data_IF_916445936521
#
_entry.id   IF_916445936521
#
_cell.length_a   1.000
_cell.length_b   1.000
_cell.length_c   1.000
_cell.angle_alpha   90.00
_cell.angle_beta   90.00
_cell.angle_gamma   90.00
#
_symmetry.space_group_name_H-M   'P 1'
#
loop_
_entity.id
_entity.type
_entity.pdbx_description
1 polymer ?
#
# COMPACT_ATOMS: atom_id res chain seq x y z
N UNK A 1 -14.79 11.19 -3.17
CA UNK A 1 -15.54 12.24 -2.99
C UNK A 1 -14.96 12.74 -1.39
N UNK A 2 -15.52 13.88 -1.10
CA UNK A 2 -15.05 14.89 -0.36
C UNK A 2 -15.47 13.91 1.02
N UNK A 3 -14.85 14.38 2.46
CA UNK A 3 -15.02 13.23 3.98
C UNK A 3 -16.44 14.19 3.97
N UNK A 4 -17.04 13.27 4.62
CA UNK A 4 -18.22 13.66 5.18
C UNK A 4 -18.39 14.72 6.31
N UNK A 5 -19.41 15.76 6.50
CA UNK A 5 -18.99 17.07 7.58
C UNK A 5 -18.87 16.21 9.23
N UNK A 6 -19.32 14.73 9.25
CA UNK A 6 -19.17 14.28 10.69
C UNK A 6 -17.68 13.85 10.74
N UNK A 7 -16.95 13.13 9.50
CA UNK A 7 -15.50 12.94 9.61
C UNK A 7 -14.76 13.86 9.52
N UNK A 8 -15.19 14.83 8.72
CA UNK A 8 -14.60 16.33 8.94
C UNK A 8 -14.30 16.93 10.42
N UNK A 9 -15.44 17.15 11.43
CA UNK A 9 -15.50 17.03 12.66
C UNK A 9 -14.36 16.50 13.42
N UNK A 10 -14.48 14.95 13.07
CA UNK A 10 -13.55 14.45 14.15
C UNK A 10 -12.28 14.62 14.13
N UNK A 11 -11.99 14.98 12.39
CA UNK A 11 -10.39 15.17 12.26
C UNK A 11 -9.92 16.41 13.24
N UNK A 12 -10.94 17.62 12.94
CA UNK A 12 -11.12 18.84 13.36
C UNK A 12 -10.66 18.58 14.94
N UNK A 13 -11.59 18.10 15.62
CA UNK A 13 -11.65 17.88 17.03
C UNK A 13 -10.36 17.05 17.24
N UNK A 14 -9.55 15.69 16.78
CA UNK A 14 -8.64 14.98 17.14
C UNK A 14 -7.25 16.02 16.68
N UNK A 15 -7.44 17.24 16.12
CA UNK A 15 -5.96 17.99 15.74
C UNK A 15 -6.55 19.64 16.82
N UNK A 16 -7.40 19.47 16.92
CA UNK A 16 -7.42 21.04 18.66
C UNK A 16 -7.13 20.93 19.34
N UNK A 17 -6.36 19.24 19.91
CA UNK A 17 -6.34 19.39 21.38
C UNK A 17 -4.53 18.99 21.27
N UNK A 18 -3.55 19.76 20.47
CA UNK A 18 -2.71 19.77 21.08
C UNK A 18 -1.93 19.05 22.10
N UNK A 19 -0.58 17.71 22.53
CA UNK A 19 -0.49 17.48 23.44
C UNK A 19 1.38 17.62 23.62
N UNK A 20 1.79 18.57 24.35
CA UNK A 20 3.75 18.30 24.48
C UNK A 20 4.03 16.88 24.50
N UNK A 21 4.96 16.43 23.93
CA UNK A 21 5.84 14.79 24.10
C UNK A 21 7.18 15.39 24.03
N UNK A 22 7.56 14.77 24.64
CA UNK A 22 9.62 14.42 24.88
C UNK A 22 9.92 13.06 24.07
N UNK A 23 9.30 12.95 22.92
CA UNK A 23 9.86 11.92 22.20
C UNK A 23 10.02 13.05 20.58
N UNK A 24 10.65 12.64 19.85
CA UNK A 24 11.28 13.10 18.53
C UNK A 24 10.05 13.29 17.34
N UNK A 25 9.72 14.26 17.01
CA UNK A 25 8.79 14.28 15.91
C UNK A 25 9.41 14.50 14.35
N UNK A 26 8.19 14.07 13.33
CA UNK A 26 8.62 14.33 12.30
C UNK A 26 7.33 15.87 11.86
N UNK A 27 8.06 16.78 11.41
CA UNK A 27 6.88 17.95 11.10
C UNK A 27 6.11 17.06 9.83
N UNK A 28 6.76 16.63 8.73
CA UNK A 28 6.05 16.12 8.06
C UNK A 28 5.24 15.21 8.52
N UNK A 29 5.36 14.36 9.07
CA UNK A 29 4.05 13.62 9.63
C UNK A 29 3.29 13.88 10.77
N UNK A 30 3.73 15.01 11.12
CA UNK A 30 3.09 15.49 12.36
C UNK A 30 1.62 16.59 11.47
N UNK A 31 1.61 16.83 10.17
CA UNK A 31 1.07 17.50 9.16
C UNK A 31 -0.05 16.59 8.93
N UNK A 32 0.37 14.92 8.39
CA UNK A 32 -0.58 14.24 7.96
C UNK A 32 -1.54 13.69 9.26
N UNK A 33 -1.34 13.99 10.61
CA UNK A 33 -1.58 13.30 11.80
C UNK A 33 -3.14 13.33 11.83
N UNK A 34 -4.37 11.74 11.92
CA UNK A 34 -5.76 12.48 11.69
C UNK A 34 -6.32 12.66 10.52
N UNK A 35 -5.67 13.24 9.58
CA UNK A 35 -6.16 13.56 8.57
C UNK A 35 -6.21 12.55 7.47
N UNK A 36 -7.79 12.22 7.26
CA UNK A 36 -8.29 11.11 6.22
C UNK A 36 -7.49 11.59 4.31
N UNK A 37 -6.71 10.98 3.40
CA UNK A 37 -6.62 10.94 2.48
C UNK A 37 -7.24 10.17 2.14
N UNK A 38 -8.48 10.60 1.02
CA UNK A 38 -8.68 10.24 -0.29
C UNK A 38 -8.56 9.13 -1.02
N UNK A 39 -9.33 7.90 -1.08
CA UNK A 39 -8.86 6.67 -2.49
C UNK A 39 -9.60 6.23 -2.94
N UNK A 40 -10.11 5.54 -4.05
CA UNK A 40 -11.15 5.66 -4.91
C UNK A 40 -12.29 6.73 -4.30
N UNK A 41 -13.41 5.83 -4.71
CA UNK A 41 -14.62 6.40 -4.15
C UNK A 41 -15.30 6.78 -3.00
N UNK A 42 -15.05 5.37 -1.95
CA UNK A 42 -15.20 5.44 -0.50
C UNK A 42 -14.17 5.65 0.39
N UNK A 43 -12.50 5.02 -0.08
CA UNK A 43 -11.49 4.71 0.47
C UNK A 43 -10.92 6.19 0.79
N UNK A 44 -10.08 5.50 2.23
CA UNK A 44 -8.99 6.48 2.27
C UNK A 44 -7.84 6.10 3.32
N UNK A 45 -6.65 6.68 3.43
CA UNK A 45 -5.85 6.34 4.34
C UNK A 45 -5.99 7.53 5.51
N UNK A 46 -5.56 7.27 6.55
CA UNK A 46 -5.28 7.98 7.52
C UNK A 46 -4.43 7.66 8.59
N UNK A 47 -3.30 8.89 8.77
CA UNK A 47 -2.34 8.48 9.95
C UNK A 47 -2.97 8.60 11.20
N UNK A 48 -2.72 7.74 12.01
CA UNK A 48 -3.31 7.67 13.56
C UNK A 48 -1.74 8.26 14.44
N UNK A 49 -0.89 7.04 14.12
CA UNK A 49 0.84 7.09 15.23
C UNK A 49 1.66 7.00 14.25
N UNK A 50 2.75 7.16 14.97
CA UNK A 50 3.78 6.86 14.43
C UNK A 50 5.02 6.58 15.42
N UNK A 51 6.20 6.43 15.35
CA UNK A 51 7.76 6.30 16.10
C UNK A 51 8.62 6.30 15.37
N UNK A 52 9.66 7.40 15.44
CA UNK A 52 10.75 7.54 15.03
C UNK A 52 10.85 8.46 13.78
N UNK A 53 11.93 8.62 12.96
CA UNK A 53 12.33 9.74 12.34
C UNK A 53 13.42 9.29 11.67
N UNK A 54 14.24 10.15 10.32
CA UNK A 54 15.56 9.54 10.02
C UNK A 54 16.43 9.55 10.90
N UNK A 55 16.68 10.33 11.66
CA UNK A 55 17.28 10.42 13.20
C UNK A 55 17.34 9.30 13.73
N UNK A 56 16.29 8.81 14.02
CA UNK A 56 16.16 7.40 15.39
C UNK A 56 16.72 6.09 14.13
N UNK A 57 16.43 6.10 12.71
CA UNK A 57 17.08 4.66 11.94
C UNK A 57 19.13 5.17 12.26
N UNK A 58 19.31 6.76 12.07
CA UNK A 58 21.25 6.32 12.70
C UNK A 58 21.24 6.02 13.54
N UNK A 59 20.93 6.67 14.42
CA UNK A 59 20.74 6.49 16.65
C UNK A 59 20.72 4.70 16.46
N UNK A 60 19.75 3.95 15.58
CA UNK A 60 19.97 2.54 15.72
C UNK A 60 20.58 2.08 15.17
N UNK A 61 21.52 2.52 14.05
CA UNK A 61 22.83 2.08 13.44
C UNK A 61 23.79 2.32 14.45
N UNK A 62 24.36 3.29 14.81
CA UNK A 62 25.12 3.66 15.67
C UNK A 62 25.34 3.12 16.92
N UNK A 63 24.24 1.90 17.28
CA UNK A 63 24.58 1.71 18.60
C UNK A 63 25.53 0.73 18.42
N UNK A 64 25.34 -0.23 17.64
CA UNK A 64 26.11 -1.20 17.31
C UNK A 64 27.43 -0.91 16.77
N UNK A 65 28.07 0.22 17.30
CA UNK A 65 29.75 0.82 17.79
C UNK A 65 29.66 1.26 19.05
N UNK A 66 28.78 0.91 20.22
CA UNK A 66 29.39 1.05 21.34
C UNK A 66 29.87 2.63 21.88
N UNK A 67 29.59 3.57 20.55
CA UNK A 67 30.28 4.73 20.76
C UNK A 67 29.46 6.01 20.93
N UNK A 68 28.50 5.89 21.23
CA UNK A 68 27.22 6.83 21.79
C UNK A 68 26.75 7.21 20.34
N UNK A 69 25.84 8.27 20.77
CA UNK A 69 24.90 9.28 19.47
C UNK A 69 25.72 10.41 19.24
N UNK A 70 27.48 10.04 18.59
CA UNK A 70 27.77 11.30 18.38
C UNK A 70 26.90 11.75 16.59
N UNK A 71 26.82 12.37 16.95
CA UNK A 71 26.21 13.09 15.67
C UNK A 71 27.26 13.16 14.37
N UNK A 72 28.01 12.39 13.35
CA UNK A 72 28.63 12.60 12.47
C UNK A 72 27.90 13.25 10.94
N UNK A 73 28.66 14.11 10.29
CA UNK A 73 28.06 14.90 9.55
C UNK A 73 27.50 15.03 8.25
N UNK A 74 27.28 13.37 7.95
CA UNK A 74 26.31 12.56 7.19
C UNK A 74 25.32 11.26 7.33
N UNK A 75 24.42 12.13 8.08
CA UNK A 75 23.20 10.78 8.31
C UNK A 75 22.86 10.61 7.32
N UNK A 76 22.62 11.09 6.45
CA UNK A 76 21.92 11.08 4.71
C UNK A 76 22.85 9.46 3.74
N UNK A 77 24.01 10.08 3.90
CA UNK A 77 24.63 8.90 3.54
C UNK A 77 24.87 7.61 4.20
N UNK A 78 24.95 7.68 5.68
CA UNK A 78 24.60 6.28 6.15
C UNK A 78 23.78 5.44 6.01
N UNK A 79 22.38 6.66 6.22
CA UNK A 79 20.97 5.56 5.70
C UNK A 79 20.94 4.95 4.08
N UNK A 80 21.77 5.58 3.58
CA UNK A 80 22.06 5.25 2.02
C UNK A 80 22.33 4.20 1.65
N UNK A 81 23.73 4.21 3.19
CA UNK A 81 24.68 2.90 3.54
C UNK A 81 23.64 1.48 3.33
N UNK A 82 23.19 1.83 4.96
CA UNK A 82 22.44 1.10 4.84
C UNK A 82 21.31 0.40 4.68
N UNK A 83 20.70 1.16 3.42
CA UNK A 83 19.47 0.96 2.32
C UNK A 83 20.07 -0.09 1.27
N UNK A 84 21.31 0.27 0.98
CA UNK A 84 22.15 -0.55 -0.61
C UNK A 84 22.47 -2.05 0.27
N UNK A 85 22.94 -2.17 1.47
CA UNK A 85 23.28 -3.20 1.68
C UNK A 85 22.38 -3.86 3.11
N UNK A 86 21.31 -3.54 2.11
CA UNK A 86 20.48 -4.49 2.89
C UNK A 86 20.22 -4.50 4.37
N UNK A 87 20.78 -3.39 5.26
CA UNK A 87 20.51 -3.66 6.93
C UNK A 87 18.94 -3.04 6.78
N UNK A 88 18.36 -4.18 7.52
CA UNK A 88 16.95 -4.10 7.60
C UNK A 88 16.59 -3.52 9.51
N UNK A 89 17.29 -3.80 10.21
CA UNK A 89 17.24 -3.29 11.79
C UNK A 89 16.93 -2.16 12.20
N UNK A 90 17.89 -1.26 11.77
CA UNK A 90 17.45 -0.14 11.67
C UNK A 90 16.29 0.88 11.33
N UNK A 91 15.83 0.36 10.41
CA UNK A 91 14.93 0.31 9.93
C UNK A 91 13.56 0.01 10.59
N UNK A 92 13.75 -0.69 11.18
CA UNK A 92 12.33 -1.73 12.07
C UNK A 92 12.15 -0.56 13.26
N UNK A 93 13.41 0.45 13.80
CA UNK A 93 13.14 0.95 14.79
C UNK A 93 11.99 2.33 14.56
N UNK A 94 11.76 2.30 13.02
CA UNK A 94 10.67 3.25 12.91
C UNK A 94 9.36 2.99 12.83
N UNK A 95 8.11 2.90 13.34
CA UNK A 95 6.65 2.62 13.17
C UNK A 95 5.72 3.33 12.79
N UNK A 96 4.69 2.63 11.99
CA UNK A 96 3.66 3.86 11.92
C UNK A 96 2.20 2.76 11.94
N UNK A 97 0.77 3.73 12.39
CA UNK A 97 -0.16 3.12 12.67
C UNK A 97 -1.03 3.78 11.40
N UNK A 98 -1.64 3.29 10.67
CA UNK A 98 -2.79 3.63 9.82
C UNK A 98 -3.90 2.97 10.15
N UNK A 99 -5.02 3.97 9.74
CA UNK A 99 -6.54 3.70 9.48
C UNK A 99 -7.09 3.44 8.36
N UNK A 100 -7.27 2.53 7.56
CA UNK A 100 -7.25 2.39 5.72
C UNK A 100 -8.83 1.85 6.14
N UNK A 101 -9.71 2.55 5.54
CA UNK A 101 -10.31 2.17 4.33
C UNK A 101 -10.64 1.76 3.09
N UNK A 102 -11.08 0.53 2.48
CA UNK A 102 -10.53 0.01 1.21
C UNK A 102 -11.65 -1.05 0.97
N UNK A 103 -11.65 -1.50 -0.03
CA UNK A 103 -12.53 -3.13 -0.40
C UNK A 103 -12.25 -4.35 0.19
N UNK A 104 -12.71 -4.82 0.37
CA UNK A 104 -12.36 -6.18 0.51
C UNK A 104 -11.71 -6.78 -0.59
N UNK A 105 -11.95 -7.36 -1.57
CA UNK A 105 -11.04 -7.81 -2.49
C UNK A 105 -9.76 -7.17 -2.20
N UNK A 106 -9.36 -5.69 -2.22
CA UNK A 106 -8.33 -4.82 -2.05
C UNK A 106 -7.72 -5.58 -0.32
N UNK A 107 -8.19 -5.81 0.63
CA UNK A 107 -7.74 -5.90 2.02
C UNK A 107 -7.05 -7.34 1.51
N UNK A 108 -8.11 -8.84 0.62
CA UNK A 108 -7.61 -9.61 0.83
C UNK A 108 -5.96 -9.84 0.13
N UNK A 109 -5.87 -8.66 -0.84
CA UNK A 109 -4.71 -9.00 -1.32
C UNK A 109 -3.55 -8.30 -0.55
N UNK A 110 -4.03 -7.05 0.14
CA UNK A 110 -3.33 -6.72 1.69
C UNK A 110 -2.68 -7.45 2.54
N UNK A 111 -3.49 -8.32 3.29
CA UNK A 111 -2.96 -9.18 3.84
C UNK A 111 -1.97 -10.01 3.91
N UNK A 112 -1.91 -10.39 2.58
CA UNK A 112 -0.47 -11.03 2.43
C UNK A 112 0.76 -10.54 3.13
N UNK A 113 0.80 -9.18 3.49
CA UNK A 113 2.00 -8.47 3.84
C UNK A 113 1.69 -8.94 5.53
N UNK A 114 2.40 -9.83 5.95
CA UNK A 114 2.03 -10.60 7.20
C UNK A 114 2.81 -9.72 8.80
N UNK A 115 4.03 -9.24 8.24
CA UNK A 115 4.45 -8.47 8.89
C UNK A 115 4.05 -7.09 9.24
N UNK A 116 3.11 -7.18 10.02
CA UNK A 116 2.35 -5.82 10.35
C UNK A 116 1.18 -6.72 11.38
N UNK A 117 0.72 -5.53 12.08
CA UNK A 117 -0.75 -6.01 13.32
C UNK A 117 -1.87 -5.47 12.45
N UNK A 118 -3.29 -6.17 12.92
CA UNK A 118 -4.24 -5.52 11.56
C UNK A 118 -5.25 -5.97 12.61
N UNK A 119 -6.24 -4.98 12.90
CA UNK A 119 -7.19 -4.88 13.53
C UNK A 119 -8.73 -4.31 12.88
N UNK A 120 -9.19 -5.52 12.23
CA UNK A 120 -10.36 -5.17 11.04
C UNK A 120 -11.83 -4.73 12.02
N UNK A 121 -12.62 -4.24 10.98
CA UNK A 121 -13.85 -3.45 11.50
C UNK A 121 -14.50 -5.21 10.99
N UNK A 122 -15.50 -5.52 12.16
CA UNK A 122 -16.01 -6.77 12.55
C UNK A 122 -17.87 -6.66 12.25
N UNK A 123 -17.98 -7.16 10.70
CA UNK A 123 -19.37 -7.35 10.51
C UNK A 123 -20.30 -8.73 11.18
N UNK A 124 -19.53 -8.96 12.62
CA UNK A 124 -20.27 -9.79 13.07
C UNK A 124 -20.76 -8.57 14.65
N UNK A 125 -20.27 -7.63 14.83
CA UNK A 125 -20.56 -6.80 15.63
C UNK A 125 -21.61 -5.57 15.61
N UNK A 126 -20.86 -5.15 13.69
CA UNK A 126 -21.72 -3.91 13.51
C UNK A 126 -22.29 -4.52 11.73
N UNK A 127 -23.25 -3.67 11.81
CA UNK A 127 -23.62 -3.92 10.05
C UNK A 127 -23.01 -2.31 9.34
N UNK A 128 -22.09 -3.21 8.30
CA UNK A 128 -21.03 -2.88 7.30
C UNK A 128 -22.32 -1.64 6.78
N UNK A 129 -21.26 -0.47 6.37
CA UNK A 129 -21.64 0.38 5.36
C UNK A 129 -22.79 0.09 4.34
N UNK A 130 -23.34 1.02 3.54
CA UNK A 130 -23.74 0.90 2.25
C UNK A 130 -22.81 0.88 1.10
N UNK A 131 -21.65 0.88 1.36
CA UNK A 131 -20.50 1.50 0.20
C UNK A 131 -20.30 0.51 -0.28
N UNK A 132 -19.62 0.67 -1.54
CA UNK A 132 -19.29 -0.51 -2.67
C UNK A 132 -18.13 0.09 -3.47
N UNK A 133 -17.50 -0.35 -4.27
CA UNK A 133 -16.32 0.23 -5.05
C UNK A 133 -16.79 -0.19 -6.37
N UNK A 134 -17.03 0.86 -6.89
CA UNK A 134 -17.50 0.98 -8.36
C UNK A 134 -16.19 1.48 -9.21
N UNK A 135 -15.50 0.91 -10.35
CA UNK A 135 -14.47 1.67 -10.84
C UNK A 135 -15.18 2.88 -11.72
N UNK A 136 -14.32 4.08 -11.36
CA UNK A 136 -14.51 4.78 -13.12
C UNK A 136 -14.34 4.63 -14.38
N UNK A 137 -14.67 5.30 -15.19
CA UNK A 137 -14.95 4.32 -16.33
C UNK A 137 -13.17 4.24 -17.22
N UNK A 138 -12.52 5.10 -16.63
CA UNK A 138 -11.15 5.33 -17.45
C UNK A 138 -9.92 4.22 -16.34
N UNK A 139 -10.77 3.24 -15.02
CA UNK A 139 -10.19 2.39 -14.51
C UNK A 139 -10.89 0.93 -14.59
N UNK A 140 -11.99 1.04 -15.51
CA UNK A 140 -12.71 -0.27 -16.03
C UNK A 140 -12.19 -0.87 -17.17
N UNK A 141 -10.87 -1.75 -16.95
CA UNK A 141 -9.69 -2.16 -18.06
C UNK A 141 -10.82 -3.97 -18.45
N UNK A 142 -10.13 -4.25 -19.55
CA UNK A 142 -10.47 -5.55 -20.05
C UNK A 142 -9.29 -6.45 -19.80
N UNK A 143 -9.51 -7.86 -19.85
CA UNK A 143 -8.25 -8.75 -19.54
C UNK A 143 -7.22 -8.50 -20.22
N UNK A 144 -6.05 -8.32 -19.40
CA UNK A 144 -4.83 -7.90 -20.51
C UNK A 144 -4.55 -9.55 -21.61
N UNK A 145 -3.94 -9.14 -23.16
CA UNK A 145 -3.83 -10.26 -23.38
C UNK A 145 -2.96 -10.84 -23.37
N UNK A 146 -1.53 -10.26 -22.73
CA UNK A 146 0.00 -10.47 -22.77
C UNK A 146 -0.06 -11.61 -21.59
N UNK A 147 -0.42 -11.03 -20.22
CA UNK A 147 -0.69 -12.07 -19.20
C UNK A 147 -1.62 -11.97 -18.29
N UNK A 148 -2.15 -13.01 -17.45
CA UNK A 148 -3.11 -13.86 -16.81
C UNK A 148 -3.63 -12.58 -15.70
N UNK A 149 -2.59 -11.30 -15.18
CA UNK A 149 -2.61 -10.44 -14.26
C UNK A 149 -2.97 -9.30 -14.63
N UNK A 150 -2.32 -8.82 -15.50
CA UNK A 150 -2.80 -7.20 -16.35
C UNK A 150 -3.67 -7.15 -16.20
N UNK A 151 -4.39 -5.57 -16.57
CA UNK A 151 -4.87 -4.92 -17.48
C UNK A 151 -4.66 -4.70 -18.73
N UNK A 152 -5.98 -4.70 -19.63
CA UNK A 152 -5.82 -4.46 -21.15
C UNK A 152 -6.20 -2.71 -21.50
N UNK A 153 -7.43 -3.34 -22.90
CA UNK A 153 -7.52 -1.59 -22.97
C UNK A 153 -8.98 -1.62 -22.26
N UNK A 154 -8.81 -0.03 -21.71
CA UNK A 154 -10.12 0.38 -20.84
C UNK A 154 -11.36 -0.11 -22.15
N UNK A 155 -12.68 0.08 -21.49
CA UNK A 155 -13.42 -0.90 -21.58
C UNK A 155 -14.53 0.62 -22.55
N UNK A 156 -15.15 0.31 -23.29
CA UNK A 156 -15.73 1.99 -23.84
C UNK A 156 -17.13 1.61 -24.30
N UNK A 157 -18.18 3.06 -24.34
CA UNK A 157 -19.64 2.74 -24.82
C UNK A 157 -20.41 1.75 -24.34
N UNK A 158 -21.36 1.17 -24.49
CA UNK A 158 -21.91 0.19 -23.77
C UNK A 158 -21.72 -0.92 -23.17
N UNK A 159 -20.79 -1.36 -23.87
CA UNK A 159 -20.61 -2.31 -23.10
C UNK A 159 -20.02 -2.11 -21.94
N UNK A 160 -19.03 -0.83 -21.31
CA UNK A 160 -18.34 -0.10 -19.88
C UNK A 160 -19.86 0.22 -19.79
N UNK A 161 -21.03 0.96 -19.97
CA UNK A 161 -21.96 1.13 -19.37
C UNK A 161 -22.87 0.01 -18.84
N UNK A 162 -22.84 -1.60 -19.39
CA UNK A 162 -23.32 -2.44 -19.16
C UNK A 162 -22.49 -2.98 -17.93
N UNK A 163 -21.13 -3.18 -18.04
CA UNK A 163 -20.53 -3.75 -16.81
C UNK A 163 -20.62 -2.90 -15.54
N UNK A 164 -20.71 -1.70 -15.26
CA UNK A 164 -21.17 -0.44 -14.67
C UNK A 164 -22.08 -1.03 -13.86
N UNK A 165 -23.27 -1.10 -14.91
CA UNK A 165 -24.61 -1.20 -14.17
C UNK A 165 -24.95 -3.01 -13.72
N UNK A 166 -24.26 -3.82 -13.99
CA UNK A 166 -24.55 -5.25 -13.27
C UNK A 166 -23.49 -4.99 -12.19
N UNK A 167 -21.94 -4.12 -12.25
CA UNK A 167 -21.30 -4.54 -10.72
C UNK A 167 -22.37 -3.31 -9.46
N UNK A 168 -23.02 -2.33 -10.23
CA UNK A 168 -23.89 -1.26 -8.99
C UNK A 168 -25.39 -2.25 -8.77
N UNK A 169 -26.09 -2.93 -9.66
CA UNK A 169 -26.95 -3.83 -9.19
C UNK A 169 -26.64 -4.67 -8.45
N UNK A 170 -25.63 -5.75 -8.50
CA UNK A 170 -25.63 -6.59 -8.23
C UNK A 170 -24.82 -6.36 -6.41
N UNK A 171 -24.42 -5.17 -6.61
CA UNK A 171 -23.55 -5.29 -4.81
C UNK A 171 -24.53 -4.39 -4.70
N UNK A 172 -26.12 -3.41 -4.59
CA UNK A 172 -26.92 -3.23 -4.19
C UNK A 172 -28.23 -4.14 -3.70
N UNK A 173 -28.17 -5.11 -4.97
CA UNK A 173 -28.69 -6.31 -4.48
C UNK A 173 -28.84 -6.76 -3.51
N UNK A 174 -27.44 -7.57 -3.44
CA UNK A 174 -27.01 -8.36 -2.49
C UNK A 174 -26.61 -7.35 -0.87
N UNK A 175 -26.55 -6.27 -0.48
CA UNK A 175 -26.92 -5.41 0.23
C UNK A 175 -28.38 -5.44 0.83
N UNK A 176 -29.07 -5.35 -0.01
CA UNK A 176 -30.38 -5.47 0.17
C UNK A 176 -31.29 -6.56 1.09
N UNK A 177 -30.59 -7.66 -0.04
CA UNK A 177 -30.60 -8.77 0.80
C UNK A 177 -29.99 -9.21 2.01
N UNK A 178 -28.89 -8.32 2.20
CA UNK A 178 -28.30 -8.93 3.28
C UNK A 178 -29.47 -7.65 4.34
N UNK A 179 -29.69 -6.54 4.51
CA UNK A 179 -30.56 -6.19 5.56
C UNK A 179 -31.59 -6.71 5.71
N UNK A 180 -32.27 -7.34 4.53
CA UNK A 180 -33.56 -8.38 4.87
C UNK A 180 -33.53 -9.74 5.74
N UNK A 181 -32.12 -9.81 5.51
CA UNK A 181 -31.57 -10.76 6.25
C UNK A 181 -31.81 -10.85 8.26
N UNK A 182 -31.38 -9.88 8.38
CA UNK A 182 -31.22 -9.16 9.69
C UNK A 182 -32.22 -9.07 10.56
N UNK A 183 -32.24 -8.94 11.93
CA UNK A 183 -33.71 -8.47 12.61
C UNK A 183 -34.02 -7.39 11.94
N UNK A 184 -35.48 -7.36 11.99
CA UNK A 184 -36.01 -6.29 11.66
C UNK A 184 -37.56 -6.67 12.56
N UNK A 185 -38.30 -5.11 13.07
CA UNK A 185 -39.83 -4.94 13.77
C UNK A 185 -40.25 -6.14 14.14
N UNK A 186 -39.34 -6.85 15.35
CA UNK A 186 -39.40 -8.21 16.13
C UNK A 186 -39.61 -9.51 15.49
N UNK A 187 -39.28 -9.65 14.38
CA UNK A 187 -38.95 -10.72 13.64
C UNK A 187 -37.11 -11.52 13.93
N UNK A 188 -37.29 -12.66 14.37
CA UNK A 188 -36.10 -13.35 14.02
C UNK A 188 -35.22 -13.13 13.22
N UNK A 189 -34.45 -12.66 12.59
CA UNK A 189 -33.43 -12.74 11.42
C UNK A 189 -32.12 -13.18 11.91
N UNK A 190 -31.87 -13.72 11.24
CA UNK A 190 -30.01 -14.51 10.34
C UNK A 190 -28.75 -13.87 11.72
N UNK A 191 -28.47 -14.67 12.48
CA UNK A 191 -27.27 -13.84 12.93
C UNK A 191 -26.36 -12.85 11.77
N UNK A 192 -25.73 -12.38 12.55
CA UNK A 192 -24.95 -11.09 11.29
C UNK A 192 -23.60 -11.73 11.11
N UNK A 193 -23.17 -12.76 11.43
CA UNK A 193 -22.11 -13.66 11.19
C UNK A 193 -22.22 -14.47 9.82
N UNK A 194 -23.65 -14.58 9.69
CA UNK A 194 -23.71 -15.44 8.94
C UNK A 194 -24.51 -14.52 7.71
N UNK A 195 -25.29 -13.56 7.91
CA UNK A 195 -26.29 -12.12 7.11
C UNK A 195 -24.71 -11.73 6.14
N UNK A 196 -24.28 -11.53 6.67
CA UNK A 196 -22.28 -11.14 6.02
C UNK A 196 -22.64 -11.77 4.48
N UNK A 197 -22.43 -13.53 4.81
CA UNK A 197 -21.49 -14.19 3.71
C UNK A 197 -22.04 -13.92 2.46
N UNK A 198 -23.34 -13.23 1.61
CA UNK A 198 -23.88 -12.83 0.40
C UNK A 198 -23.29 -11.46 -0.02
N UNK A 199 -22.93 -10.89 0.98
CA UNK A 199 -22.05 -9.57 0.59
C UNK A 199 -20.61 -9.38 -0.27
N UNK A 200 -21.14 -8.90 -1.30
CA UNK A 200 -19.81 -8.66 -2.51
C UNK A 200 -18.54 -8.33 -1.98
N UNK A 201 -17.38 -8.69 -2.71
CA UNK A 201 -15.91 -8.63 -1.99
C UNK A 201 -15.90 -6.95 -2.34
N UNK A 202 -16.44 -6.39 -3.25
CA UNK A 202 -16.46 -4.66 -3.56
C UNK A 202 -16.78 -3.73 -2.19
N UNK A 203 -17.64 -4.23 -1.49
CA UNK A 203 -17.96 -4.02 -0.24
C UNK A 203 -16.62 -3.39 0.57
N UNK A 204 -16.78 -1.94 1.33
CA UNK A 204 -16.02 -1.58 2.04
C UNK A 204 -15.50 -2.40 3.37
N UNK A 205 -14.57 -2.46 3.57
CA UNK A 205 -14.28 -2.67 5.16
C UNK A 205 -12.77 -1.51 5.44
N UNK A 206 -12.84 -1.59 7.04
CA UNK A 206 -12.19 -0.65 7.84
C UNK A 206 -11.21 -1.48 8.62
N UNK A 207 -9.89 -0.90 8.74
CA UNK A 207 -8.68 -1.54 9.30
C UNK A 207 -7.65 -0.30 10.29
N UNK A 208 -7.30 -0.59 11.47
CA UNK A 208 -5.65 -0.34 11.64
C UNK A 208 -4.80 -1.28 11.10
N UNK A 209 -3.97 -0.84 10.68
CA UNK A 209 -2.75 -1.32 10.12
C UNK A 209 -1.69 -1.01 10.49
N UNK A 210 -0.66 -1.44 11.23
CA UNK A 210 0.70 -0.91 11.97
C UNK A 210 1.99 -1.86 11.55
N UNK A 211 2.94 -0.95 10.98
CA UNK A 211 4.19 -2.21 10.48
C UNK A 211 5.18 -1.25 11.10
N UNK A 212 6.23 -1.90 10.60
CA UNK A 212 7.94 -0.90 10.96
C UNK A 212 8.02 -0.14 9.15
N UNK A 213 8.84 0.14 10.07
CA UNK A 213 9.53 0.93 8.23
C UNK A 213 9.59 0.47 6.94
N UNK A 214 10.27 -1.12 7.28
CA UNK A 214 11.32 -1.79 6.68
C UNK A 214 10.18 -2.60 6.09
N UNK A 215 9.16 -2.88 6.95
CA UNK A 215 8.33 -3.64 6.30
C UNK A 215 7.46 -2.91 5.35
N UNK A 216 7.14 -2.18 5.52
CA UNK A 216 6.46 -0.58 4.91
C UNK A 216 7.02 -0.78 3.36
N UNK A 217 8.63 -0.62 3.61
CA UNK A 217 8.96 -0.07 2.36
C UNK A 217 9.30 -1.53 1.50
N UNK A 218 8.52 -2.53 2.07
CA UNK A 218 8.49 -3.92 1.58
C UNK A 218 7.24 -3.91 0.76
N UNK A 219 6.33 -3.29 1.33
CA UNK A 219 4.99 -3.29 0.74
C UNK A 219 4.92 -2.07 -0.28
N UNK A 220 5.13 -0.95 -0.22
CA UNK A 220 5.71 0.19 -1.24
C UNK A 220 5.77 -0.52 -2.68
N UNK A 221 6.94 -1.02 -2.31
CA UNK A 221 7.98 -1.52 -3.60
C UNK A 221 7.05 -2.73 -4.38
N UNK A 222 6.40 -3.34 -4.14
CA UNK A 222 5.32 -4.54 -4.57
C UNK A 222 4.09 -3.72 -5.48
N UNK A 223 3.57 -2.81 -4.35
CA UNK A 223 2.00 -2.42 -4.46
C UNK A 223 2.25 -0.86 -4.72
N UNK A 224 3.05 -0.12 -4.84
CA UNK A 224 3.40 1.45 -6.08
C UNK A 224 3.50 0.44 -7.39
N UNK A 225 4.04 -0.30 -7.25
CA UNK A 225 4.65 -0.73 -8.95
C UNK A 225 3.63 -0.90 -10.01
N UNK A 226 4.07 -0.10 -11.56
CA UNK A 226 3.20 -0.42 -12.70
C UNK A 226 2.27 -1.25 -12.87
N UNK A 227 2.84 -2.34 -12.24
CA UNK A 227 2.31 -3.98 -12.68
C UNK A 227 1.22 -4.01 -11.47
N UNK A 228 1.30 -3.76 -10.53
CA UNK A 228 0.16 -4.01 -9.20
C UNK A 228 -1.12 -3.08 -9.74
N UNK A 229 -2.05 -4.33 -8.77
CA UNK A 229 -3.04 -4.18 -9.61
C UNK A 229 -4.07 -2.40 -8.97
N UNK A 230 -4.44 -1.59 -9.98
CA UNK A 230 -4.79 -0.23 -9.95
C UNK A 230 -5.22 -0.01 -7.89
N UNK A 231 -6.31 -0.98 -7.58
CA UNK A 231 -6.76 -0.57 -6.70
C UNK A 231 -6.34 -0.75 -5.70
N UNK A 232 -4.96 -1.00 -5.08
CA UNK A 232 -3.66 -1.50 -4.43
C UNK A 232 -2.67 -0.29 -4.69
N UNK A 233 -2.90 -0.14 -5.79
CA UNK A 233 -1.64 0.55 -6.03
C UNK A 233 -1.83 1.95 -5.89
N UNK A 234 -3.05 2.47 -5.68
CA UNK A 234 -3.37 4.14 -5.67
C UNK A 234 -3.24 4.45 -3.87
N UNK A 235 -3.50 3.05 -2.96
CA UNK A 235 -3.17 3.10 -1.60
C UNK A 235 -1.69 3.30 -1.59
N UNK A 236 -1.23 2.49 -2.13
CA UNK A 236 0.52 2.55 -1.77
C UNK A 236 1.34 3.34 -2.58
N UNK A 237 0.47 4.71 -3.72
CA UNK A 237 1.21 5.87 -4.11
C UNK A 237 0.55 6.63 -3.23
N UNK A 238 -0.36 6.91 -2.33
CA UNK A 238 -0.30 7.82 -1.42
C UNK A 238 0.53 7.62 -0.13
N UNK A 239 0.05 5.64 -0.27
CA UNK A 239 1.22 5.89 1.40
C UNK A 239 2.80 6.36 1.19
N UNK A 240 3.05 6.15 -0.08
CA UNK A 240 4.69 6.77 -0.60
C UNK A 240 5.03 8.23 -0.47
N UNK A 241 3.72 8.96 -0.27
CA UNK A 241 3.70 10.63 -0.62
C UNK A 241 4.04 10.47 1.02
N UNK A 242 3.11 10.08 2.25
CA UNK A 242 3.21 10.03 3.56
C UNK A 242 4.18 9.79 4.04
N UNK A 243 5.22 8.47 3.52
CA UNK A 243 6.42 8.16 3.83
C UNK A 243 7.79 9.53 3.36
N UNK A 244 7.70 9.78 2.37
CA UNK A 244 8.61 10.70 1.86
C UNK A 244 8.59 12.36 2.89
N UNK A 245 7.16 12.35 3.18
CA UNK A 245 7.01 13.39 4.16
C UNK A 245 7.62 13.14 5.54
N UNK A 246 7.55 11.57 5.95
CA UNK A 246 7.80 10.79 7.17
C UNK A 246 9.48 10.96 7.37
N UNK A 247 9.77 10.40 6.44
CA UNK A 247 11.44 9.80 6.75
C UNK A 247 12.24 10.15 5.14
N UNK A 248 12.36 11.83 5.17
CA UNK A 248 12.69 12.39 3.08
C UNK A 248 13.90 11.42 3.05
N UNK A 249 15.10 11.46 3.47
CA UNK A 249 16.28 10.74 3.72
C UNK A 249 15.93 9.18 3.66
N UNK A 250 15.25 8.75 4.17
CA UNK A 250 15.20 7.21 4.26
C UNK A 250 14.29 6.87 2.52
N UNK A 251 13.28 7.32 2.57
CA UNK A 251 12.26 7.79 1.39
C UNK A 251 13.13 7.57 0.21
N UNK A 252 13.91 8.80 0.35
CA UNK A 252 14.36 8.73 -0.99
C UNK A 252 15.74 7.68 -1.26
N UNK A 253 16.39 7.01 -0.73
CA UNK A 253 17.34 5.96 -0.37
C UNK A 253 16.54 4.60 -0.95
N UNK A 254 15.13 4.78 -0.21
CA UNK A 254 14.21 4.02 -1.04
C UNK A 254 14.08 3.60 -2.07
N UNK A 255 13.55 5.16 -2.65
CA UNK A 255 13.74 5.48 -4.15
C UNK A 255 14.46 4.47 -5.02
N UNK A 256 15.76 5.19 -4.81
CA UNK A 256 16.55 5.14 -5.76
C UNK A 256 17.37 3.52 -5.71
N UNK A 257 17.61 3.13 -4.53
CA UNK A 257 17.88 1.48 -4.08
C UNK A 257 16.76 0.32 -4.22
N UNK A 258 15.32 0.99 -4.20
CA UNK A 258 14.45 -0.36 -4.43
C UNK A 258 13.28 -0.49 -5.19
N UNK A 259 12.63 1.51 -5.61
CA UNK A 259 11.64 1.45 -6.55
C UNK A 259 12.93 1.23 -7.48
N UNK A 260 13.51 2.49 -8.43
CA UNK A 260 14.52 2.29 -9.36
C UNK A 260 15.93 1.33 -9.33
N UNK A 261 15.73 0.79 -8.62
CA UNK A 261 16.85 -0.23 -8.41
C UNK A 261 16.42 -1.85 -9.36
N UNK A 262 17.84 -2.25 -10.15
CA UNK A 262 17.28 -3.11 -10.68
C UNK A 262 18.03 -4.64 -9.90
N UNK A 263 17.30 -5.69 -9.23
CA UNK A 263 18.01 -6.72 -9.12
C UNK A 263 18.24 -7.58 -10.71
N UNK A 264 19.64 -8.43 -10.33
CA UNK A 264 19.93 -8.93 -11.32
C UNK A 264 20.70 -10.44 -10.61
N UNK A 265 20.63 -11.53 -11.29
CA UNK A 265 21.02 -12.64 -10.67
C UNK A 265 22.23 -12.61 -11.21
N UNK A 266 23.26 -13.67 -10.33
CA UNK A 266 24.73 -13.98 -11.17
C UNK A 266 24.69 -14.19 -12.70
N UNK A 267 23.92 -14.66 -12.95
CA UNK A 267 23.89 -14.72 -14.56
C UNK A 267 23.78 -13.50 -15.14
N UNK A 268 22.77 -12.55 -15.27
CA UNK A 268 22.40 -11.23 -15.14
C UNK A 268 23.50 -10.38 -15.08
N UNK A 269 24.36 -10.73 -13.72
CA UNK A 269 26.20 -9.81 -13.95
C UNK A 269 26.36 -10.37 -15.03
N UNK A 270 26.92 -11.41 -15.38
CA UNK A 270 28.06 -11.83 -16.45
C UNK A 270 27.50 -11.50 -18.04
N UNK A 271 26.59 -11.83 -17.71
CA UNK A 271 25.64 -11.28 -19.17
C UNK A 271 25.90 -9.43 -19.24
N UNK A 272 25.58 -8.67 -18.63
CA UNK A 272 25.84 -7.69 -18.75
C UNK A 272 27.31 -7.40 -18.55
N UNK A 273 28.37 -7.74 -18.35
CA UNK A 273 29.97 -7.76 -18.05
C UNK A 273 30.01 -8.19 -19.81
N UNK A 274 29.77 -9.19 -20.31
CA UNK A 274 30.29 -9.53 -21.90
C UNK A 274 29.39 -8.75 -22.85
N UNK A 275 28.39 -7.96 -22.47
CA UNK A 275 27.77 -7.02 -23.29
C UNK A 275 28.48 -5.77 -22.57
N UNK A 276 29.26 -5.22 -22.41
CA UNK A 276 29.94 -4.23 -21.71
C UNK A 276 31.03 -4.65 -22.55
N UNK A 277 32.02 -5.57 -22.94
CA UNK A 277 33.15 -6.14 -23.34
C UNK A 277 32.39 -6.08 -24.83
N UNK A 278 32.22 -6.16 -25.41
CA UNK A 278 31.24 -5.80 -26.52
C UNK A 278 30.73 -7.09 -26.82
N UNK A 279 30.81 -8.10 -26.67
CA UNK A 279 30.18 -9.52 -27.13
C UNK A 279 28.70 -10.04 -27.44
N UNK A 280 28.86 -10.32 -28.34
CA UNK A 280 26.94 -10.21 -29.08
C UNK A 280 26.82 -11.82 -27.85
N UNK A 281 25.54 -11.25 -26.90
CA UNK A 281 24.81 -12.35 -26.23
C UNK A 281 23.59 -12.15 -26.49
N UNK A 282 23.19 -13.25 -26.64
CA UNK A 282 21.93 -13.97 -27.12
C UNK A 282 21.00 -15.01 -25.83
N UNK A 283 19.96 -14.97 -25.95
CA UNK A 283 19.02 -16.18 -25.18
C UNK A 283 20.08 -16.91 -24.41
N UNK A 284 20.20 -17.82 -25.71
CA UNK A 284 21.09 -19.28 -25.97
C UNK A 284 22.20 -19.22 -25.25
N UNK A 285 23.17 -17.67 -25.17
CA UNK A 285 24.01 -18.36 -25.12
C UNK A 285 24.34 -17.56 -23.76
N UNK A 286 23.53 -16.84 -23.05
CA UNK A 286 23.42 -16.07 -21.64
C UNK A 286 23.73 -17.01 -20.58
N UNK A 287 22.84 -18.71 -21.04
CA UNK A 287 22.70 -19.53 -19.60
C UNK A 287 21.19 -19.37 -18.70
N UNK A 288 20.49 -18.14 -19.09
CA UNK A 288 19.02 -17.39 -18.76
C UNK A 288 18.19 -18.32 -19.05
N UNK A 289 16.59 -18.63 -18.00
CA UNK A 289 15.63 -18.59 -18.63
C UNK A 289 15.13 -17.61 -19.61
N UNK A 290 14.30 -18.09 -20.71
CA UNK A 290 13.31 -17.25 -21.32
C UNK A 290 12.62 -16.16 -20.76
N UNK A 291 12.14 -16.08 -19.45
CA UNK A 291 11.50 -14.98 -18.81
C UNK A 291 12.58 -14.00 -18.35
N UNK A 292 13.86 -14.83 -17.90
CA UNK A 292 14.68 -13.80 -17.05
C UNK A 292 15.54 -12.99 -17.87
N UNK A 293 15.72 -13.65 -19.24
CA UNK A 293 16.78 -12.82 -20.54
C UNK A 293 15.73 -12.11 -21.28
N UNK A 294 14.08 -12.06 -21.04
CA UNK A 294 13.06 -10.69 -21.73
C UNK A 294 13.14 -9.87 -20.52
N UNK A 295 12.97 -10.22 -19.11
CA UNK A 295 13.34 -9.07 -18.38
C UNK A 295 14.30 -7.98 -18.36
N UNK A 296 15.68 -9.16 -18.80
CA UNK A 296 16.98 -7.86 -18.84
C UNK A 296 16.99 -7.84 -20.07
N UNK A 297 16.43 -8.22 -21.04
CA UNK A 297 16.80 -7.14 -21.97
C UNK A 297 15.53 -5.95 -21.84
N UNK A 298 14.49 -6.08 -21.55
CA UNK A 298 13.49 -4.65 -20.95
C UNK A 298 14.30 -3.80 -20.61
N UNK A 299 15.29 -4.16 -19.88
CA UNK A 299 16.05 -3.22 -19.18
C UNK A 299 17.47 -2.73 -19.90
N UNK A 300 17.98 -3.33 -20.35
CA UNK A 300 19.16 -3.43 -21.06
C UNK A 300 19.50 -3.70 -22.47
N UNK A 301 18.85 -4.02 -22.73
CA UNK A 301 18.29 -4.61 -24.24
C UNK A 301 18.67 -3.31 -25.63
#
# INVERSE_FOLDING_TARGET
MPLTPEAQAEIETARSTPRQTLRAVSDGMEAHLYTAHPVLDHGFVRVIDYMGDDAAIVQAARVSYGAGTKQARDDAGLIRYLMRHWHSTPFEMCEVKFHVKLPVFVARQWIRHRTANVNEYSARYSILDREFYIPEPDALAAQSTVNNQGRGAVLQGEEAARVLDILKTDATRAYDNYEAMLSQDGQQGLARELARMNLPANVYTQWYWKTDLHNLFHFLRLRADAHAQYEIRVYAELMCKLVADWVPAAYSAFEDYRMGGVSLSGKGVEVLKRRLAGEAVTQETSGMSKGEWREFVEVFG
#
